data_IF_295139483984
#
_entry.id   IF_295139483984
#
_cell.length_a   1.000
_cell.length_b   1.000
_cell.length_c   1.000
_cell.angle_alpha   90.00
_cell.angle_beta   90.00
_cell.angle_gamma   90.00
#
_symmetry.space_group_name_H-M   'P 1'
#
loop_
_entity.id
_entity.type
_entity.pdbx_description
1 polymer ?
#
# COMPACT_ATOMS: atom_id res chain seq x y z
N UNK A 1 27.47 -37.38 -5.41
CA UNK A 1 28.09 -35.50 -5.28
C UNK A 1 26.49 -34.82 -5.01
N UNK A 2 26.91 -34.11 -3.58
CA UNK A 2 25.70 -33.45 -3.13
C UNK A 2 25.35 -32.39 -4.00
N UNK A 3 24.47 -31.83 -4.81
CA UNK A 3 23.94 -30.58 -5.29
C UNK A 3 24.43 -29.52 -4.30
N UNK A 4 25.67 -28.67 -5.08
CA UNK A 4 25.83 -27.41 -4.44
C UNK A 4 24.68 -26.60 -4.69
N UNK A 5 24.46 -26.11 -2.90
CA UNK A 5 22.98 -25.55 -2.67
C UNK A 5 23.50 -24.07 -3.03
N UNK A 6 22.55 -23.54 -4.06
CA UNK A 6 22.75 -22.20 -4.45
C UNK A 6 22.28 -21.19 -2.90
N UNK A 7 23.30 -20.17 -2.84
CA UNK A 7 24.10 -19.45 -1.69
C UNK A 7 22.58 -18.94 -1.15
N UNK A 8 21.87 -18.35 -2.10
CA UNK A 8 20.35 -18.07 -2.02
C UNK A 8 19.77 -19.05 -0.71
N UNK A 9 19.37 -19.94 -1.48
CA UNK A 9 18.66 -21.45 -0.80
C UNK A 9 19.49 -21.67 0.57
N UNK A 10 20.75 -21.83 0.66
CA UNK A 10 21.64 -21.46 2.23
C UNK A 10 21.23 -20.42 3.13
N UNK A 11 21.23 -19.24 2.88
CA UNK A 11 20.54 -18.01 3.46
C UNK A 11 19.05 -17.93 3.93
N UNK A 12 18.56 -18.21 2.56
CA UNK A 12 16.32 -18.61 2.93
C UNK A 12 16.40 -19.52 4.12
N UNK A 13 17.39 -21.11 3.80
CA UNK A 13 17.10 -22.31 4.82
C UNK A 13 17.60 -21.09 6.14
N UNK A 14 18.86 -20.97 6.49
CA UNK A 14 19.53 -20.52 7.68
C UNK A 14 17.80 -19.69 8.76
N UNK A 15 17.59 -18.36 7.42
CA UNK A 15 16.78 -17.41 8.49
C UNK A 15 15.59 -17.96 8.74
N UNK A 16 15.27 -18.66 8.08
CA UNK A 16 13.70 -19.61 8.74
C UNK A 16 13.86 -20.06 9.54
N UNK A 17 14.81 -20.62 10.18
CA UNK A 17 15.70 -21.79 11.51
C UNK A 17 15.65 -20.36 12.67
N UNK A 18 15.74 -19.16 12.00
CA UNK A 18 16.22 -18.36 13.47
C UNK A 18 14.61 -17.82 13.93
N UNK A 19 15.21 -17.67 15.39
CA UNK A 19 14.23 -17.29 16.31
C UNK A 19 13.14 -15.62 16.07
N UNK A 20 12.19 -15.69 16.65
CA UNK A 20 11.23 -14.47 15.71
C UNK A 20 11.78 -12.81 15.83
N UNK A 21 13.06 -13.02 17.12
CA UNK A 21 13.51 -12.03 17.90
C UNK A 21 14.38 -11.53 16.31
N UNK A 22 15.24 -12.73 16.27
CA UNK A 22 16.54 -12.62 15.40
C UNK A 22 15.88 -12.06 13.80
N UNK A 23 14.58 -12.61 13.27
CA UNK A 23 14.22 -12.55 12.26
C UNK A 23 13.61 -10.74 12.09
N UNK A 24 12.96 -10.36 13.55
CA UNK A 24 12.80 -8.56 13.82
C UNK A 24 14.08 -7.92 13.31
N UNK A 25 14.98 -8.42 14.44
CA UNK A 25 16.30 -7.95 13.91
C UNK A 25 16.68 -7.78 12.57
N UNK A 26 16.64 -8.89 11.85
CA UNK A 26 17.15 -9.12 10.42
C UNK A 26 16.69 -7.97 9.67
N UNK A 27 14.98 -7.72 9.71
CA UNK A 27 14.09 -7.21 8.40
C UNK A 27 14.78 -5.64 9.07
N UNK A 28 14.41 -5.34 10.90
CA UNK A 28 15.01 -4.21 11.11
C UNK A 28 16.52 -3.91 10.65
N UNK A 29 17.17 -4.50 10.11
CA UNK A 29 18.84 -4.13 9.47
C UNK A 29 18.82 -3.87 8.18
N UNK A 30 17.66 -4.75 7.63
CA UNK A 30 17.42 -5.00 6.29
C UNK A 30 16.67 -4.14 5.37
N UNK A 31 15.86 -2.78 6.27
CA UNK A 31 15.06 -1.97 6.42
C UNK A 31 15.92 -0.67 5.95
N UNK A 32 16.65 -0.83 6.82
CA UNK A 32 17.63 0.40 7.81
C UNK A 32 18.39 0.27 6.66
N UNK A 33 19.09 -0.43 5.97
CA UNK A 33 20.18 -0.63 4.92
C UNK A 33 19.52 0.05 3.37
N UNK A 34 18.13 -0.63 3.04
CA UNK A 34 17.31 -0.05 2.24
C UNK A 34 17.40 1.49 2.07
N UNK A 35 17.05 2.02 3.56
CA UNK A 35 16.84 3.05 3.42
C UNK A 35 17.76 4.13 3.20
N UNK A 36 19.28 3.72 3.78
CA UNK A 36 20.73 3.87 3.67
C UNK A 36 21.19 4.09 2.19
N UNK A 37 20.65 2.86 1.45
CA UNK A 37 21.30 3.31 0.22
C UNK A 37 20.45 3.78 -0.50
N UNK A 38 19.02 3.64 -0.46
CA UNK A 38 18.14 4.56 -1.23
C UNK A 38 18.93 6.19 -0.40
N UNK A 39 19.05 6.56 0.08
CA UNK A 39 19.52 7.76 0.75
C UNK A 39 20.79 7.79 -0.25
N UNK A 40 22.03 6.84 -0.01
CA UNK A 40 23.24 7.32 -0.98
C UNK A 40 22.72 7.16 -2.74
N UNK A 41 21.77 6.45 -3.41
CA UNK A 41 21.56 6.62 -4.46
C UNK A 41 21.05 7.85 -5.05
N UNK A 42 20.16 8.40 -3.93
CA UNK A 42 18.80 9.32 -4.78
C UNK A 42 19.36 10.77 -4.22
N UNK A 43 19.94 11.12 -5.20
CA UNK A 43 20.82 12.58 -4.76
C UNK A 43 19.16 13.97 -4.01
N UNK A 44 18.13 13.47 -5.01
CA UNK A 44 17.33 14.21 -4.52
C UNK A 44 15.82 13.74 -4.36
N UNK A 45 15.43 13.55 -3.14
CA UNK A 45 14.46 12.59 -2.55
C UNK A 45 12.88 13.19 -3.43
N UNK A 46 12.65 14.06 -3.66
CA UNK A 46 11.63 14.28 -4.81
C UNK A 46 11.82 13.42 -6.00
N UNK A 47 12.68 12.76 -6.15
CA UNK A 47 12.77 11.58 -7.74
C UNK A 47 12.06 10.39 -6.61
N UNK A 48 11.80 9.95 -5.34
CA UNK A 48 11.83 8.73 -4.64
C UNK A 48 10.10 9.04 -4.60
N UNK A 49 9.32 10.09 -4.59
CA UNK A 49 8.10 9.98 -4.85
C UNK A 49 7.57 9.92 -6.30
N UNK A 50 7.98 10.49 -7.26
CA UNK A 50 7.55 10.30 -8.36
C UNK A 50 7.88 9.06 -9.13
N UNK A 51 8.82 7.92 -8.52
CA UNK A 51 8.72 6.69 -8.59
C UNK A 51 8.21 6.27 -8.05
N UNK A 52 7.58 6.52 -6.97
CA UNK A 52 6.64 5.40 -6.27
C UNK A 52 5.23 6.07 -6.98
N UNK A 53 5.07 7.34 -7.86
CA UNK A 53 4.09 7.11 -8.50
C UNK A 53 3.71 6.47 -9.85
N UNK A 54 4.95 6.07 -10.46
CA UNK A 54 4.96 5.70 -11.66
C UNK A 54 5.04 4.51 -11.27
N UNK A 55 5.38 3.58 -10.35
CA UNK A 55 5.42 1.94 -9.96
C UNK A 55 3.63 1.88 -9.63
N UNK A 56 3.28 2.57 -8.43
CA UNK A 56 1.44 2.90 -8.69
C UNK A 56 0.71 2.54 -10.24
N UNK A 57 0.85 4.00 -10.99
CA UNK A 57 0.75 3.11 -12.01
C UNK A 57 0.71 2.39 -12.95
N UNK A 58 1.95 1.88 -12.95
CA UNK A 58 2.29 0.40 -13.37
C UNK A 58 1.42 -0.66 -13.20
N UNK A 59 1.19 -0.60 -11.93
CA UNK A 59 0.18 -1.97 -11.34
C UNK A 59 -1.26 -1.63 -11.42
N UNK A 60 -1.79 -0.41 -11.74
CA UNK A 60 -2.92 0.08 -12.12
C UNK A 60 -3.23 -0.25 -13.79
N UNK A 61 -2.11 -0.42 -14.21
CA UNK A 61 -2.41 -0.55 -15.72
C UNK A 61 -2.52 -1.90 -15.86
N UNK A 62 -1.50 -3.03 -14.98
CA UNK A 62 -1.59 -4.55 -14.96
C UNK A 62 -2.89 -4.86 -14.81
N UNK A 63 -3.66 -3.92 -13.41
CA UNK A 63 -4.85 -4.38 -13.10
C UNK A 63 -6.04 -3.84 -14.66
N UNK A 64 -5.61 -3.05 -15.06
CA UNK A 64 -6.65 -2.52 -16.28
C UNK A 64 -6.58 -3.61 -17.41
N UNK A 65 -5.04 -4.41 -17.73
CA UNK A 65 -4.54 -5.35 -18.55
C UNK A 65 -5.58 -6.55 -18.21
N UNK A 66 -5.68 -6.92 -17.43
CA UNK A 66 -6.31 -8.20 -16.25
C UNK A 66 -7.58 -7.97 -16.91
N UNK A 67 -8.49 -6.71 -16.42
CA UNK A 67 -9.45 -6.50 -16.46
C UNK A 67 -10.18 -6.38 -18.17
N UNK A 68 -9.64 -5.84 -19.31
CA UNK A 68 -9.64 -6.18 -20.39
C UNK A 68 -9.37 -7.06 -21.35
N UNK A 69 -8.29 -8.18 -20.98
CA UNK A 69 -8.02 -9.23 -22.05
C UNK A 69 -8.35 -10.16 -21.43
N UNK A 70 -7.91 -11.00 -19.90
CA UNK A 70 -8.36 -11.94 -19.43
C UNK A 70 -9.80 -11.93 -19.18
N UNK A 71 -10.47 -10.27 -19.22
CA UNK A 71 -12.29 -11.09 -18.79
C UNK A 71 -12.39 -11.55 -17.52
N UNK A 72 -11.62 -11.42 -16.78
CA UNK A 72 -12.00 -11.43 -15.12
C UNK A 72 -11.64 -10.71 -14.11
N UNK A 73 -12.65 -10.76 -12.64
CA UNK A 73 -12.25 -10.17 -11.74
C UNK A 73 -11.95 -11.24 -10.63
N UNK A 74 -11.69 -12.29 -11.28
CA UNK A 74 -11.09 -13.24 -9.69
C UNK A 74 -10.06 -12.68 -9.21
N UNK A 75 -9.92 -12.89 -7.55
CA UNK A 75 -9.45 -12.62 -6.69
C UNK A 75 -9.29 -11.02 -6.25
N UNK A 76 -9.95 -10.20 -7.25
CA UNK A 76 -9.94 -8.67 -6.46
C UNK A 76 -11.36 -8.12 -5.37
N UNK A 77 -10.80 -7.60 -4.64
CA UNK A 77 -11.90 -7.26 -4.12
C UNK A 77 -12.33 -5.63 -4.01
N UNK A 78 -14.17 -5.88 -4.11
CA UNK A 78 -14.51 -4.68 -4.89
C UNK A 78 -14.65 -4.10 -3.79
N UNK A 79 -14.71 -4.07 -2.13
CA UNK A 79 -14.67 -3.57 -1.14
C UNK A 79 -13.28 -2.04 -1.20
N UNK A 80 -12.24 -3.33 -1.67
CA UNK A 80 -11.17 -2.58 -1.40
C UNK A 80 -11.28 -1.22 -2.31
N UNK A 81 -11.69 -1.52 -3.82
CA UNK A 81 -12.09 -0.58 -4.63
C UNK A 81 -12.62 0.76 -4.12
N UNK A 82 -14.02 0.14 -3.28
CA UNK A 82 -14.76 1.30 -3.43
C UNK A 82 -13.94 2.40 -1.46
N UNK A 83 -13.24 0.93 -0.91
CA UNK A 83 -12.65 2.38 0.04
C UNK A 83 -11.73 3.14 -0.58
N UNK A 84 -11.36 3.09 -1.73
CA UNK A 84 -10.14 3.60 -2.63
C UNK A 84 -10.65 4.71 -2.98
N UNK A 85 -11.99 4.42 -4.28
CA UNK A 85 -12.71 5.90 -4.47
C UNK A 85 -13.10 6.84 -3.55
N UNK A 86 -13.66 5.73 -2.15
CA UNK A 86 -13.73 6.84 -0.65
C UNK A 86 -12.77 7.77 -0.64
N UNK A 87 -11.74 7.67 -0.31
CA UNK A 87 -10.34 7.97 0.11
C UNK A 87 -9.89 8.67 -0.53
N UNK A 88 -9.58 8.60 -2.04
CA UNK A 88 -9.25 9.35 -2.69
C UNK A 88 -10.45 10.76 -3.41
N UNK A 89 -11.91 10.60 -3.34
CA UNK A 89 -12.28 11.24 -3.09
C UNK A 89 -12.88 12.31 -2.57
N UNK A 90 -12.52 12.04 -1.39
CA UNK A 90 -12.26 12.97 -0.29
C UNK A 90 -11.10 13.93 -0.16
N UNK A 91 -9.98 13.05 -0.92
CA UNK A 91 -8.62 13.89 -0.85
C UNK A 91 -8.59 14.70 -2.05
N UNK A 92 -9.56 14.69 -3.22
CA UNK A 92 -9.48 15.16 -4.42
C UNK A 92 -10.64 16.63 -4.14
N UNK A 93 -11.72 16.37 -3.28
CA UNK A 93 -12.17 17.42 -2.42
C UNK A 93 -11.31 18.42 -1.41
N UNK A 94 -10.54 17.56 -0.84
CA UNK A 94 -9.60 18.41 0.02
C UNK A 94 -8.35 19.29 -0.78
N UNK A 95 -7.93 18.71 -1.62
CA UNK A 95 -7.27 19.47 -2.63
C UNK A 95 -7.85 20.62 -3.59
N UNK A 96 -8.88 20.49 -4.13
CA UNK A 96 -9.91 21.37 -4.45
C UNK A 96 -9.98 22.71 -3.56
N UNK A 97 -9.93 22.33 -2.38
CA UNK A 97 -10.37 23.56 -1.20
C UNK A 97 -9.71 23.60 -0.52
N UNK A 98 -7.97 23.19 -0.38
CA UNK A 98 -7.05 23.68 0.54
C UNK A 98 -6.19 23.63 -0.34
N UNK A 99 -5.71 22.87 -1.53
CA UNK A 99 -4.61 23.42 -2.17
C UNK A 99 -4.48 22.86 -4.00
N UNK A 100 -4.46 23.85 -4.91
CA UNK A 100 -4.61 24.01 -6.38
C UNK A 100 -3.22 23.05 -6.38
N UNK A 101 -3.18 21.56 -6.18
CA UNK A 101 -1.22 21.28 -6.96
C UNK A 101 -1.78 19.80 -7.98
N UNK A 102 -0.37 19.47 -8.35
CA UNK A 102 -0.48 18.59 -9.46
C UNK A 102 -0.58 17.19 -9.01
N UNK A 103 -0.95 17.28 -7.90
CA UNK A 103 -1.62 16.20 -7.08
C UNK A 103 -3.19 15.68 -7.36
N UNK A 104 -3.95 17.01 -7.48
CA UNK A 104 -5.35 17.22 -8.07
C UNK A 104 -5.13 16.06 -9.26
N UNK A 105 -4.43 16.40 -10.03
CA UNK A 105 -4.62 15.71 -11.54
C UNK A 105 -4.26 14.29 -11.55
N UNK A 106 -3.20 13.69 -10.62
CA UNK A 106 -3.36 12.40 -9.79
C UNK A 106 -4.12 11.17 -9.74
N UNK A 107 -5.00 12.65 -7.95
CA UNK A 107 -6.24 11.54 -7.36
C UNK A 107 -6.87 11.74 -8.81
N UNK A 108 -7.41 12.91 -9.52
CA UNK A 108 -8.16 12.89 -10.64
C UNK A 108 -8.03 11.24 -11.36
N UNK A 109 -7.25 11.15 -12.21
CA UNK A 109 -6.66 10.14 -12.95
C UNK A 109 -7.02 8.90 -12.14
N UNK A 110 -6.81 8.33 -10.72
CA UNK A 110 -6.85 7.26 -9.70
C UNK A 110 -8.46 7.27 -9.73
N UNK A 111 -8.80 8.25 -8.94
CA UNK A 111 -10.10 8.26 -9.03
C UNK A 111 -10.82 7.62 -10.28
N UNK A 112 -10.51 8.19 -11.38
CA UNK A 112 -11.98 7.90 -12.36
C UNK A 112 -11.44 6.29 -12.44
N UNK A 113 -9.95 5.92 -12.30
CA UNK A 113 -9.69 4.53 -13.51
C UNK A 113 -9.92 3.47 -12.26
N UNK A 114 -10.19 3.82 -10.97
CA UNK A 114 -11.09 3.28 -9.64
C UNK A 114 -12.43 3.27 -9.99
N UNK A 115 -13.00 3.78 -10.51
CA UNK A 115 -14.51 4.48 -10.69
C UNK A 115 -14.61 3.14 -11.88
N UNK A 116 -14.03 2.76 -12.66
CA UNK A 116 -13.86 2.16 -14.24
C UNK A 116 -13.59 0.90 -13.60
N UNK A 117 -12.75 0.58 -12.60
CA UNK A 117 -12.11 -0.65 -12.31
C UNK A 117 -13.81 -1.46 -11.38
N UNK A 118 -14.35 -0.60 -10.38
CA UNK A 118 -15.76 -0.70 -9.62
C UNK A 118 -16.85 -1.40 -10.65
N UNK A 119 -16.82 -0.40 -11.85
CA UNK A 119 -17.85 -0.60 -12.38
C UNK A 119 -17.54 -2.08 -13.86
N UNK A 120 -16.18 -2.19 -14.19
CA UNK A 120 -16.06 -3.78 -14.53
C UNK A 120 -16.75 -4.64 -13.29
N UNK A 121 -16.11 -4.41 -12.25
CA UNK A 121 -16.52 -5.57 -11.57
C UNK A 121 -17.87 -5.60 -11.16
N UNK A 122 -18.85 -4.67 -11.09
CA UNK A 122 -19.87 -4.77 -10.59
C UNK A 122 -21.13 -4.94 -11.39
N UNK A 123 -20.71 -4.83 -12.93
CA UNK A 123 -21.61 -4.61 -14.41
C UNK A 123 -21.08 -5.86 -15.63
N UNK A 124 -19.84 -5.91 -15.32
CA UNK A 124 -19.38 -6.36 -16.73
C UNK A 124 -18.89 -7.85 -16.70
N UNK A 125 -18.11 -7.61 -15.53
CA UNK A 125 -17.22 -9.13 -14.69
C UNK A 125 -17.91 -9.64 -13.66
N UNK A 126 -19.18 -9.09 -13.46
CA UNK A 126 -20.00 -9.76 -11.72
C UNK A 126 -19.69 -11.01 -12.32
N UNK A 127 -19.97 -11.94 -13.11
CA UNK A 127 -19.79 -13.50 -12.88
C UNK A 127 -18.56 -13.79 -12.29
N UNK A 128 -17.49 -13.50 -12.52
CA UNK A 128 -16.29 -13.69 -11.80
C UNK A 128 -15.81 -13.37 -10.90
N UNK A 129 -16.98 -12.21 -10.17
CA UNK A 129 -16.62 -11.82 -8.46
C UNK A 129 -17.11 -12.80 -7.54
N UNK A 130 -15.91 -12.50 -6.84
CA UNK A 130 -15.98 -14.28 -5.71
C UNK A 130 -16.75 -13.19 -4.26
N UNK A 131 -17.85 -13.07 -4.64
CA UNK A 131 -19.01 -12.45 -3.56
C UNK A 131 -18.51 -13.44 -1.97
N UNK A 132 -18.49 -14.45 -1.90
CA UNK A 132 -18.57 -15.40 -1.25
C UNK A 132 -16.84 -15.04 -0.06
N UNK A 133 -16.14 -14.32 -1.02
CA UNK A 133 -14.35 -14.69 -0.48
C UNK A 133 -14.49 -12.81 -0.45
N UNK A 134 -15.00 -12.19 -0.65
CA UNK A 134 -14.98 -10.45 -0.10
C UNK A 134 -16.07 -10.49 0.68
N UNK A 135 -15.63 -11.33 1.87
CA UNK A 135 -16.94 -10.93 3.22
C UNK A 135 -15.87 -10.00 4.49
N UNK A 136 -15.14 -9.11 4.09
CA UNK A 136 -14.47 -8.47 4.97
C UNK A 136 -15.71 -6.98 5.05
N UNK A 137 -16.00 -6.99 6.60
CA UNK A 137 -16.48 -5.89 6.89
C UNK A 137 -16.02 -4.55 6.76
N UNK A 138 -16.80 -3.28 5.93
CA UNK A 138 -16.21 -1.81 5.71
C UNK A 138 -15.90 -1.17 6.99
N UNK A 139 -17.23 -1.54 8.20
CA UNK A 139 -16.92 -0.78 9.25
C UNK A 139 -15.85 -0.98 9.94
N UNK A 140 -14.75 -2.00 9.74
CA UNK A 140 -13.71 -2.40 10.98
C UNK A 140 -13.13 -1.58 10.11
N UNK A 141 -13.07 -0.62 9.22
CA UNK A 141 -11.87 0.20 8.10
C UNK A 141 -12.37 1.69 8.65
N UNK A 142 -13.88 2.00 8.02
CA UNK A 142 -14.00 3.13 7.88
C UNK A 142 -14.70 3.78 9.45
N UNK A 143 -15.07 3.28 10.25
CA UNK A 143 -15.14 3.86 11.66
C UNK A 143 -13.67 4.11 12.52
N UNK A 144 -13.26 3.49 12.55
CA UNK A 144 -11.53 3.57 12.93
C UNK A 144 -10.87 5.03 12.33
N UNK A 145 -11.35 5.08 11.46
CA UNK A 145 -10.41 5.73 10.31
C UNK A 145 -10.95 7.75 10.80
N UNK A 146 -12.68 7.81 10.77
CA UNK A 146 -13.49 8.74 11.10
C UNK A 146 -13.55 9.13 12.64
N UNK A 147 -13.25 7.98 13.41
CA UNK A 147 -12.72 8.43 15.41
C UNK A 147 -11.84 9.17 14.95
N UNK A 148 -10.42 8.46 14.68
CA UNK A 148 -9.32 9.08 14.54
C UNK A 148 -9.04 10.35 14.01
N UNK A 149 -9.59 10.62 13.01
CA UNK A 149 -9.74 12.02 12.09
C UNK A 149 -10.53 13.10 12.78
N UNK A 150 -11.80 12.67 13.39
CA UNK A 150 -11.83 13.91 14.87
C UNK A 150 -11.27 13.76 15.90
N UNK A 151 -10.29 12.90 16.10
CA UNK A 151 -9.53 13.22 17.55
C UNK A 151 -8.16 13.84 16.88
N UNK A 152 -7.13 13.16 16.01
CA UNK A 152 -6.52 13.67 15.33
C UNK A 152 -6.33 14.48 13.85
N UNK A 153 -6.24 15.64 13.94
CA UNK A 153 -6.22 15.86 12.44
C UNK A 153 -5.44 16.98 12.63
N UNK A 154 -4.63 17.88 11.59
CA UNK A 154 -4.10 19.20 11.03
C UNK A 154 -4.90 19.83 12.00
N UNK A 155 -3.58 21.10 12.53
CA UNK A 155 -4.21 21.97 12.85
C UNK A 155 -4.05 23.40 12.08
N UNK A 156 -4.03 22.95 10.98
CA UNK A 156 -4.42 24.18 9.53
C UNK A 156 -5.43 25.85 9.94
N UNK A 157 -5.10 26.78 9.02
CA UNK A 157 -5.84 27.79 9.03
C UNK A 157 -7.30 27.44 8.55
N UNK A 158 -7.67 25.90 7.72
CA UNK A 158 -8.80 25.71 6.97
C UNK A 158 -9.80 25.15 7.81
N UNK A 159 -10.75 25.29 7.84
CA UNK A 159 -12.25 24.89 8.36
C UNK A 159 -12.02 23.45 8.74
N UNK A 160 -12.65 22.92 10.34
CA UNK A 160 -12.65 21.94 10.81
C UNK A 160 -12.74 20.62 10.26
N UNK A 161 -14.08 20.84 9.69
CA UNK A 161 -14.72 19.79 8.90
C UNK A 161 -13.66 19.30 7.61
N UNK A 162 -13.37 20.50 6.57
CA UNK A 162 -11.95 20.23 5.82
C UNK A 162 -10.97 19.66 6.30
N UNK A 163 -10.21 19.36 7.53
CA UNK A 163 -9.11 19.27 8.11
C UNK A 163 -9.43 17.64 8.31
N UNK A 164 -10.58 17.37 9.11
CA UNK A 164 -11.04 16.07 9.68
C UNK A 164 -11.47 14.97 8.12
N UNK A 165 -11.91 15.53 7.32
CA UNK A 165 -11.69 15.12 5.95
C UNK A 165 -10.78 14.69 5.40
N UNK A 166 -9.42 15.54 5.51
CA UNK A 166 -8.21 15.45 5.02
C UNK A 166 -7.60 14.13 5.89
N UNK A 167 -7.92 14.18 7.04
CA UNK A 167 -7.41 13.31 8.15
C UNK A 167 -8.07 12.45 7.89
N UNK A 168 -9.08 11.67 7.73
CA UNK A 168 -9.82 10.47 7.68
C UNK A 168 -9.09 10.04 5.83
N UNK A 169 -9.10 10.85 5.14
CA UNK A 169 -8.48 10.25 3.55
C UNK A 169 -7.22 9.18 3.98
N UNK A 170 -6.03 10.52 4.83
CA UNK A 170 -4.88 9.48 5.18
C UNK A 170 -5.28 8.56 6.15
N UNK A 171 -6.07 8.15 7.05
CA UNK A 171 -6.08 7.03 7.55
C UNK A 171 -7.18 5.83 6.71
N UNK A 172 -7.84 6.26 6.44
CA UNK A 172 -8.36 5.68 4.99
C UNK A 172 -7.60 4.94 4.02
N UNK A 173 -6.54 5.55 3.33
CA UNK A 173 -5.52 4.89 2.21
C UNK A 173 -4.71 3.91 2.74
N UNK A 174 -4.33 4.08 4.31
CA UNK A 174 -3.43 3.77 5.36
C UNK A 174 -4.03 2.31 5.42
N UNK A 175 -5.33 1.70 4.90
CA UNK A 175 -6.02 0.40 5.48
C UNK A 175 -6.85 0.02 4.57
N UNK A 176 -7.11 0.82 3.67
CA UNK A 176 -7.78 0.28 2.58
C UNK A 176 -8.02 -0.73 1.77
N UNK A 177 -6.52 -1.79 1.86
CA UNK A 177 -6.28 -2.59 0.74
C UNK A 177 -6.49 -3.96 1.84
N UNK A 178 -6.97 -3.80 3.01
CA UNK A 178 -6.69 -4.68 4.06
C UNK A 178 -7.92 -6.00 3.17
N UNK A 179 -9.63 -5.50 2.73
CA UNK A 179 -9.79 -6.46 2.07
C UNK A 179 -9.52 -7.08 0.79
N UNK A 180 -9.08 -6.45 0.55
CA UNK A 180 -7.80 -7.01 -0.91
C UNK A 180 -7.34 -8.56 -0.70
N UNK A 181 -6.63 -7.84 0.51
CA UNK A 181 -5.68 -9.20 0.99
C UNK A 181 -5.76 -10.06 1.61
N UNK A 182 -7.25 -10.10 2.47
CA UNK A 182 -8.27 -10.90 2.83
C UNK A 182 -8.75 -11.67 1.62
N UNK A 183 -9.57 -11.04 0.81
CA UNK A 183 -10.06 -12.12 -1.03
C UNK A 183 -8.54 -13.09 -1.36
N UNK A 184 -7.29 -12.43 -1.00
CA UNK A 184 -6.14 -13.31 -1.44
C UNK A 184 -5.87 -14.57 -0.14
N UNK A 185 -6.12 -14.18 0.87
CA UNK A 185 -5.80 -15.63 1.72
C UNK A 185 -6.98 -16.63 1.27
N UNK A 186 -8.47 -16.06 1.56
CA UNK A 186 -9.46 -16.09 1.20
C UNK A 186 -9.26 -17.22 0.35
N UNK A 187 -8.75 -17.52 -0.96
CA UNK A 187 -8.97 -17.47 -2.34
C UNK A 187 -7.67 -18.51 -2.65
N UNK A 188 -6.81 -18.08 -1.47
CA UNK A 188 -5.30 -19.21 -1.52
C UNK A 188 -4.37 -19.34 -3.02
N UNK A 189 -5.02 -18.92 -3.61
CA UNK A 189 -4.20 -18.95 -5.18
C UNK A 189 -4.56 -17.95 -5.86
N UNK A 190 -3.72 -17.29 -6.12
CA UNK A 190 -3.58 -15.67 -6.54
C UNK A 190 -3.08 -15.72 -8.03
N UNK A 191 -4.09 -15.16 -8.37
CA UNK A 191 -3.63 -15.03 -10.39
C UNK A 191 -2.52 -13.90 -10.19
N UNK A 192 -1.64 -14.33 -11.32
CA UNK A 192 -0.48 -13.42 -11.74
C UNK A 192 -0.54 -12.17 -11.65
N UNK A 193 -1.49 -11.66 -12.44
CA UNK A 193 -1.91 -10.37 -12.57
C UNK A 193 -2.35 -9.47 -11.44
N UNK A 194 -3.02 -9.70 -10.31
CA UNK A 194 -3.77 -9.76 -9.04
C UNK A 194 -2.49 -9.56 -8.34
N UNK A 195 -1.74 -10.44 -8.68
CA UNK A 195 -0.03 -10.19 -7.87
C UNK A 195 0.73 -9.50 -7.80
N UNK A 196 0.95 -9.20 -9.45
CA UNK A 196 1.86 -8.28 -9.72
C UNK A 196 1.10 -6.56 -9.65
N UNK A 197 -0.26 -6.20 -10.00
CA UNK A 197 -0.95 -5.23 -9.41
C UNK A 197 -0.32 -4.77 -7.92
N UNK A 198 -1.08 -6.12 -6.81
CA UNK A 198 -0.61 -5.67 -5.76
C UNK A 198 0.38 -5.65 -5.05
N UNK A 199 1.48 -6.16 -5.89
CA UNK A 199 3.02 -6.04 -5.81
C UNK A 199 3.74 -4.99 -5.85
N UNK A 200 3.38 -4.19 -6.91
CA UNK A 200 3.68 -2.77 -7.67
C UNK A 200 2.64 -1.59 -6.27
N UNK A 201 1.87 -1.83 -6.20
CA UNK A 201 0.99 -1.19 -5.10
C UNK A 201 2.02 -1.24 -3.80
N UNK A 202 2.66 -2.34 -3.42
CA UNK A 202 3.28 -2.36 -2.11
C UNK A 202 4.63 -1.50 -2.42
N UNK A 203 5.26 -1.88 -3.47
CA UNK A 203 6.32 -1.10 -3.82
C UNK A 203 6.25 0.55 -3.47
N UNK A 204 5.03 0.49 -4.09
CA UNK A 204 4.86 2.18 -4.39
C UNK A 204 4.71 3.09 -2.85
N UNK A 205 3.91 1.89 -1.86
CA UNK A 205 4.24 2.73 -0.51
C UNK A 205 5.29 2.39 0.34
N UNK A 206 6.13 1.67 0.13
CA UNK A 206 7.52 1.37 0.54
C UNK A 206 8.09 2.72 0.25
N UNK A 207 8.42 2.87 -1.35
CA UNK A 207 8.78 3.86 -2.08
C UNK A 207 8.24 5.53 -0.96
N UNK A 208 6.85 5.65 -0.78
CA UNK A 208 6.46 7.08 -0.37
C UNK A 208 6.79 7.00 1.42
N UNK A 209 6.50 5.68 1.84
CA UNK A 209 7.65 6.34 2.95
C UNK A 209 8.90 6.24 3.66
N UNK A 210 9.33 5.61 2.62
CA UNK A 210 10.81 5.84 2.05
C UNK A 210 11.32 7.64 2.11
N UNK A 211 10.57 7.91 0.97
CA UNK A 211 10.70 9.51 1.09
C UNK A 211 10.44 10.16 2.49
N UNK A 212 9.20 10.31 2.91
CA UNK A 212 8.46 10.95 4.29
C UNK A 212 9.70 10.35 5.35
N UNK A 213 10.54 9.72 5.31
CA UNK A 213 11.30 8.93 6.80
C UNK A 213 12.65 9.98 6.22
N UNK A 214 13.03 10.17 4.95
CA UNK A 214 14.21 10.83 4.56
C UNK A 214 14.01 12.19 4.35
N UNK A 215 12.87 12.85 4.09
CA UNK A 215 12.68 13.98 4.55
C UNK A 215 12.91 14.68 6.28
N UNK A 216 11.90 13.51 6.67
CA UNK A 216 12.50 13.75 8.50
C UNK A 216 13.69 13.82 8.90
N UNK A 217 14.85 12.91 8.14
CA UNK A 217 15.77 13.07 8.55
C UNK A 217 16.86 14.07 7.77
N UNK A 218 16.98 14.68 6.62
CA UNK A 218 17.40 15.34 6.33
C UNK A 218 17.27 17.19 5.80
N UNK A 219 15.71 17.15 6.59
CA UNK A 219 15.37 18.50 7.42
C UNK A 219 15.75 19.24 7.86
N UNK A 220 16.80 19.15 8.28
CA UNK A 220 17.85 19.49 9.26
C UNK A 220 17.31 19.89 10.50
N UNK A 221 16.49 18.92 11.39
CA UNK A 221 15.68 19.27 12.68
C UNK A 221 14.39 19.94 12.40
N UNK A 222 14.02 20.56 11.22
CA UNK A 222 12.79 20.98 11.23
C UNK A 222 11.63 20.77 11.34
N UNK A 223 11.49 19.23 10.31
CA UNK A 223 10.34 17.91 10.29
C UNK A 223 10.73 17.42 11.31
N UNK A 224 11.61 17.43 12.00
CA UNK A 224 11.32 16.84 13.65
C UNK A 224 11.02 17.82 14.95
N UNK A 225 11.37 19.14 14.69
CA UNK A 225 10.99 20.10 15.63
C UNK A 225 8.99 20.31 15.07
N UNK A 226 8.64 20.09 14.08
CA UNK A 226 7.03 20.07 13.38
C UNK A 226 6.24 18.89 14.08
N UNK A 227 7.56 17.43 14.10
CA UNK A 227 6.91 16.38 14.78
C UNK A 227 6.65 16.24 16.51
N UNK A 228 7.06 17.52 17.16
CA UNK A 228 6.79 17.88 18.29
C UNK A 228 5.64 18.91 18.78
N UNK A 229 5.38 19.12 17.25
CA UNK A 229 4.24 19.96 17.65
C UNK A 229 2.78 19.06 17.43
N UNK A 230 2.42 18.61 18.60
CA UNK A 230 0.85 18.06 18.09
C UNK A 230 0.26 16.60 17.54
N UNK A 231 -0.10 15.90 17.60
CA UNK A 231 -0.05 14.13 17.23
C UNK A 231 -0.51 14.13 15.94
N UNK A 232 -0.68 15.38 14.86
CA UNK A 232 -1.35 15.17 13.43
C UNK A 232 0.26 14.83 12.51
N UNK A 233 1.53 15.57 12.90
CA UNK A 233 2.88 15.41 11.78
C UNK A 233 2.84 13.65 12.24
N UNK A 234 3.07 13.13 13.41
CA UNK A 234 3.37 11.72 13.99
C UNK A 234 2.69 10.71 13.45
N UNK A 235 1.21 11.06 13.25
CA UNK A 235 0.22 10.24 12.71
C UNK A 235 0.28 10.12 11.16
N UNK A 236 0.91 11.07 10.66
CA UNK A 236 1.21 11.11 9.46
C UNK A 236 1.93 9.97 8.74
N UNK A 237 3.55 9.95 9.44
CA UNK A 237 4.21 8.77 9.34
C UNK A 237 3.65 7.16 9.79
N UNK A 238 3.04 7.36 10.93
CA UNK A 238 2.75 6.37 11.34
C UNK A 238 1.83 5.93 10.38
N UNK A 239 0.82 6.61 9.47
CA UNK A 239 0.18 6.10 8.58
C UNK A 239 0.78 5.28 6.98
N UNK A 240 2.04 6.08 6.90
CA UNK A 240 2.43 5.64 5.99
C UNK A 240 3.23 4.29 6.44
N UNK A 241 3.51 3.73 7.55
CA UNK A 241 4.76 2.45 8.15
C UNK A 241 3.36 1.49 8.09
N UNK A 242 2.51 2.06 8.73
CA UNK A 242 1.12 1.11 8.67
C UNK A 242 1.12 0.50 7.02
N UNK A 243 0.40 1.39 6.48
CA UNK A 243 0.44 1.12 4.66
C UNK A 243 1.57 -0.02 4.23
N UNK A 244 2.67 0.30 4.81
CA UNK A 244 3.82 -0.31 4.18
C UNK A 244 4.16 -1.98 4.53
N UNK A 245 3.57 -1.82 6.00
CA UNK A 245 3.55 -2.79 6.98
C UNK A 245 2.54 -3.93 6.48
N UNK A 246 1.45 -3.49 6.43
CA UNK A 246 0.19 -4.37 5.90
C UNK A 246 0.83 -5.18 4.80
N UNK A 247 1.20 -4.77 3.55
CA UNK A 247 1.87 -4.77 2.30
C UNK A 247 3.14 -5.59 2.27
N UNK A 248 3.99 -5.57 3.63
CA UNK A 248 5.51 -6.25 3.66
C UNK A 248 4.97 -7.60 3.19
N UNK A 249 3.95 -7.77 4.45
CA UNK A 249 3.93 -9.80 4.23
C UNK A 249 4.01 -10.73 2.62
N UNK A 250 2.92 -10.00 2.27
CA UNK A 250 2.29 -10.42 0.56
C UNK A 250 3.30 -10.06 0.12
N UNK A 251 4.15 -8.97 0.20
CA UNK A 251 5.82 -8.57 -0.78
C UNK A 251 6.40 -9.52 -0.56
N UNK A 252 6.49 -10.05 0.57
CA UNK A 252 7.62 -11.47 1.21
C UNK A 252 7.50 -12.52 0.04
N UNK A 253 6.25 -13.07 0.71
CA UNK A 253 5.56 -13.90 -0.43
C UNK A 253 5.79 -14.52 -1.80
N UNK A 254 5.64 -12.82 -2.32
CA UNK A 254 5.35 -12.39 -3.72
C UNK A 254 7.14 -12.85 -4.23
N UNK A 255 7.83 -12.41 -3.82
CA UNK A 255 8.87 -12.37 -3.84
C UNK A 255 9.67 -13.82 -3.68
N UNK A 256 9.00 -14.61 -2.94
CA UNK A 256 9.57 -16.12 -2.75
C UNK A 256 9.09 -16.25 -4.24
N UNK A 257 7.74 -16.54 -4.39
CA UNK A 257 7.43 -17.31 -5.55
C UNK A 257 8.37 -17.30 -6.35
N UNK A 258 8.28 -16.06 -6.81
CA UNK A 258 9.05 -15.60 -8.53
C UNK A 258 10.68 -16.04 -7.72
N UNK A 259 11.27 -16.04 -7.04
CA UNK A 259 12.54 -16.46 -7.01
C UNK A 259 12.30 -17.86 -7.01
N UNK A 260 11.36 -18.81 -6.51
CA UNK A 260 10.94 -20.16 -6.27
C UNK A 260 10.83 -20.74 -7.91
N UNK A 261 10.48 -19.69 -8.92
CA UNK A 261 10.02 -19.95 -10.27
C UNK A 261 8.42 -20.68 -10.33
N UNK A 262 7.79 -20.61 -9.53
CA UNK A 262 5.91 -20.41 -9.20
C UNK A 262 5.70 -19.35 -10.16
N UNK A 263 4.73 -19.95 -10.66
CA UNK A 263 4.12 -18.79 -11.50
C UNK A 263 2.39 -18.60 -10.73
N UNK A 264 2.52 -19.71 -9.87
CA UNK A 264 1.06 -19.26 -9.28
C UNK A 264 1.57 -19.04 -7.94
N UNK A 265 1.35 -17.69 -6.98
CA UNK A 265 1.30 -17.53 -5.85
C UNK A 265 0.37 -18.12 -5.17
N UNK A 266 0.97 -19.05 -3.99
CA UNK A 266 -0.08 -19.29 -3.20
C UNK A 266 0.61 -18.93 -1.70
N UNK A 267 -1.01 -19.03 -1.15
CA UNK A 267 -0.39 -17.93 0.09
C UNK A 267 -1.07 -19.33 1.46
N UNK A 268 0.06 -19.07 2.21
CA UNK A 268 0.11 -19.80 3.57
C UNK A 268 -1.21 -19.86 4.20
N UNK A 269 -1.59 -20.57 4.50
CA UNK A 269 -2.97 -20.47 5.57
C UNK A 269 -2.93 -19.59 7.00
N UNK A 270 -3.40 -18.00 7.09
CA UNK A 270 -3.27 -17.40 8.56
C UNK A 270 -2.00 -16.33 8.80
N UNK A 271 -1.71 -15.94 7.16
CA UNK A 271 -0.82 -14.96 7.31
C UNK A 271 -1.78 -13.37 7.13
N UNK A 272 -1.29 -12.44 7.78
CA UNK A 272 -1.87 -11.06 7.87
C UNK A 272 -0.46 -10.23 7.93
#
# INVERSE_FOLDING_TARGET
>A
MRPAKRPIQAVTSWVRRQPPKVKAFLAVISGMFALVLLRAVVRDHDNLFVVAEIVHSIGISVLIYKLMKEKTCAGLSLKSQELTAVFLAVRLYCSFVMEYDIHTVLDTITLATTLWVIYMIRFKLRSSYMEDKDNFALYYVVLPCAVLAILIHPSTYHHVVNRMAWAFAVYLEAISVLPQLRVMQNTKIVEPFTAHYVFALGVARFLSCAHWVLQVLDSSGHLLVALGYGLWPSMVLISEVVQTFILADFCYYYVKSVFGGQLVLRLPSGVV
#
